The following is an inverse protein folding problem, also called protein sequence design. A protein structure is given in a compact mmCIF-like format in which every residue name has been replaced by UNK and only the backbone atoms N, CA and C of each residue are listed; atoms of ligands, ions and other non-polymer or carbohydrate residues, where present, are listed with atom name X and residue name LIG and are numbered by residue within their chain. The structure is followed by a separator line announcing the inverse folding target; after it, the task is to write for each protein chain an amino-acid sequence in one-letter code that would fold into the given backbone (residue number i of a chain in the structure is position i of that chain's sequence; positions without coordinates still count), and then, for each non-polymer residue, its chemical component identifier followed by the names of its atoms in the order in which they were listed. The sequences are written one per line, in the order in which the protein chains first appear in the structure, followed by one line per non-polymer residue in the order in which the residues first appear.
data_IF_304132539553
#
_entry.id   IF_304132539553
#
_cell.length_a   1.000
_cell.length_b   1.000
_cell.length_c   1.000
_cell.angle_alpha   90.00
_cell.angle_beta   90.00
_cell.angle_gamma   90.00
#
_symmetry.space_group_name_H-M   'P 1'
#
loop_
_entity.id
_entity.type
_entity.pdbx_description
1 polymer ?
#
# COMPACT_ATOMS: atom_id res chain seq x y z
N UNK A 1 -37.81 -1.93 -10.08
CA UNK A 1 -37.10 -2.30 -9.07
C UNK A 1 -35.34 -2.38 -9.47
N UNK A 2 -35.57 -3.64 -10.37
CA UNK A 2 -34.30 -4.35 -11.12
C UNK A 2 -33.54 -3.60 -11.65
N UNK A 3 -33.88 -2.63 -12.73
CA UNK A 3 -32.98 -1.69 -13.55
C UNK A 3 -32.07 -1.07 -12.62
N UNK A 4 -32.63 -0.49 -11.50
CA UNK A 4 -31.99 0.48 -10.25
C UNK A 4 -31.25 -0.07 -9.91
N UNK A 5 -31.41 -1.11 -9.36
CA UNK A 5 -30.55 -2.50 -8.84
C UNK A 5 -29.29 -2.74 -9.49
N UNK A 6 -29.19 -3.31 -10.95
CA UNK A 6 -28.77 -3.38 -12.02
C UNK A 6 -27.60 -2.19 -12.22
N UNK A 7 -28.23 -1.54 -11.68
CA UNK A 7 -27.61 -0.13 -12.57
C UNK A 7 -26.57 0.69 -11.06
N UNK A 8 -26.98 0.05 -9.80
CA UNK A 8 -25.83 0.08 -8.99
C UNK A 8 -24.86 -0.79 -9.02
N UNK A 9 -25.39 -2.10 -9.30
CA UNK A 9 -23.85 -3.09 -9.61
C UNK A 9 -23.57 -2.80 -10.56
N UNK A 10 -23.79 -2.47 -11.66
CA UNK A 10 -23.18 -1.90 -13.09
C UNK A 10 -21.82 -0.74 -12.71
N UNK A 11 -22.58 0.05 -12.06
CA UNK A 11 -21.68 1.39 -11.32
C UNK A 11 -20.68 1.06 -10.49
N UNK A 12 -21.39 0.14 -9.55
CA UNK A 12 -20.18 -0.39 -8.78
C UNK A 12 -19.11 -1.55 -9.24
N UNK A 13 -19.09 -1.85 -10.23
CA UNK A 13 -18.06 -2.82 -10.77
C UNK A 13 -17.22 -2.17 -11.62
N UNK A 14 -17.87 -1.02 -12.35
CA UNK A 14 -17.23 -0.03 -13.34
C UNK A 14 -16.35 0.67 -12.87
N UNK A 15 -16.62 0.93 -11.20
CA UNK A 15 -15.66 1.72 -10.38
C UNK A 15 -14.53 0.37 -9.78
N UNK A 16 -14.81 -0.58 -9.53
CA UNK A 16 -13.80 -1.59 -9.31
C UNK A 16 -12.71 -1.42 -10.64
N UNK A 17 -13.57 -1.61 -11.56
CA UNK A 17 -12.66 -1.90 -12.81
C UNK A 17 -11.50 -0.61 -12.94
N UNK A 18 -12.52 0.51 -12.56
CA UNK A 18 -11.38 1.60 -12.72
C UNK A 18 -10.45 1.84 -11.95
N UNK A 19 -10.35 1.47 -10.66
CA UNK A 19 -9.74 1.34 -9.33
C UNK A 19 -8.69 0.17 -10.00
N UNK A 20 -8.96 -0.94 -10.97
CA UNK A 20 -7.59 -1.61 -10.86
C UNK A 20 -7.21 -1.23 -12.31
N UNK A 21 -7.66 -0.58 -13.21
CA UNK A 21 -6.73 0.08 -13.56
C UNK A 21 -5.81 1.80 -13.14
N UNK A 22 -6.56 2.24 -12.38
CA UNK A 22 -5.41 3.12 -11.84
C UNK A 22 -4.54 2.90 -10.47
N UNK A 23 -4.73 1.95 -10.07
CA UNK A 23 -4.10 1.28 -9.00
C UNK A 23 -3.10 -0.45 -10.04
N UNK A 24 -2.07 -0.12 -10.98
CA UNK A 24 -1.43 -0.58 -11.46
C UNK A 24 -0.12 -0.82 -9.89
N UNK A 25 0.63 -2.30 -9.73
CA UNK A 25 0.98 -2.77 -8.79
C UNK A 25 2.24 -1.79 -8.43
N UNK A 26 2.55 -1.36 -9.54
CA UNK A 26 4.07 -0.07 -9.27
C UNK A 26 3.55 0.53 -8.35
N UNK A 27 2.20 1.31 -8.27
CA UNK A 27 1.58 2.59 -7.67
C UNK A 27 1.45 2.06 -6.67
N UNK A 28 1.21 1.10 -6.12
CA UNK A 28 1.05 0.76 -4.50
C UNK A 28 2.71 0.69 -3.78
N UNK A 29 3.52 0.24 -4.66
CA UNK A 29 4.70 -0.11 -4.17
C UNK A 29 5.25 1.45 -4.11
N UNK A 30 5.01 2.41 -4.75
CA UNK A 30 5.49 3.97 -4.97
C UNK A 30 4.42 4.89 -3.63
N UNK A 31 3.26 4.09 -3.60
CA UNK A 31 2.61 5.21 -2.28
C UNK A 31 3.22 4.22 -1.00
N UNK A 32 3.16 2.94 -0.89
CA UNK A 32 4.63 2.73 0.73
C UNK A 32 5.49 3.21 0.50
N UNK A 33 6.26 3.06 -0.42
CA UNK A 33 7.66 3.93 -0.12
C UNK A 33 7.46 5.47 -0.33
N UNK A 34 6.40 6.21 -0.50
CA UNK A 34 6.45 7.53 -0.42
C UNK A 34 5.73 7.69 1.01
N UNK A 35 5.13 6.79 1.72
CA UNK A 35 4.44 6.90 3.41
C UNK A 35 5.73 6.37 4.26
N UNK A 36 6.36 5.69 3.96
CA UNK A 36 7.53 4.67 4.55
C UNK A 36 8.69 6.10 4.83
N UNK A 37 9.03 6.92 3.74
CA UNK A 37 9.71 8.02 3.73
C UNK A 37 8.76 8.85 4.39
N UNK A 38 8.04 9.69 4.28
CA UNK A 38 7.13 10.66 4.94
C UNK A 38 6.71 10.48 6.28
N UNK A 39 7.23 9.66 6.94
CA UNK A 39 6.56 9.04 8.30
C UNK A 39 5.54 9.62 8.98
N UNK A 40 5.44 9.65 10.62
CA UNK A 40 4.23 10.48 10.54
C UNK A 40 4.46 11.33 11.92
N UNK A 41 4.05 12.07 12.29
CA UNK A 41 3.94 12.62 13.94
C UNK A 41 2.49 12.63 14.69
N UNK A 42 3.23 12.00 16.20
CA UNK A 42 1.96 11.66 17.37
C UNK A 42 2.32 12.90 18.23
N UNK A 43 0.82 13.53 18.50
CA UNK A 43 0.89 14.72 19.48
C UNK A 43 0.79 14.01 20.99
N UNK A 44 1.77 14.80 21.71
CA UNK A 44 2.25 14.31 23.10
C UNK A 44 1.28 14.52 23.85
N UNK A 45 0.86 13.88 25.13
CA UNK A 45 0.16 14.04 26.05
C UNK A 45 0.81 15.01 27.04
N UNK A 46 0.00 16.01 27.17
CA UNK A 46 0.46 17.36 28.15
C UNK A 46 1.39 17.21 29.19
N UNK A 47 1.08 15.95 29.61
CA UNK A 47 2.50 15.46 30.82
C UNK A 47 3.57 14.86 30.47
N UNK A 48 4.17 14.67 29.00
CA UNK A 48 5.60 14.47 28.74
C UNK A 48 6.40 15.94 27.98
N UNK A 49 5.44 16.96 27.96
CA UNK A 49 6.15 17.90 27.18
C UNK A 49 7.29 18.18 28.25
N UNK A 50 8.42 18.10 27.04
CA UNK A 50 9.98 18.79 26.96
C UNK A 50 10.03 20.23 27.33
N UNK A 51 11.25 20.89 28.21
CA UNK A 51 11.49 22.09 28.08
C UNK A 51 12.51 22.45 27.01
N UNK A 52 12.73 21.51 26.14
CA UNK A 52 14.34 21.90 24.80
C UNK A 52 13.68 21.22 23.76
N UNK A 53 12.83 21.69 23.19
CA UNK A 53 12.18 21.09 22.00
C UNK A 53 12.99 22.02 20.13
N UNK A 54 13.44 20.75 19.47
CA UNK A 54 13.29 21.78 17.93
C UNK A 54 12.00 21.80 17.55
N UNK A 55 11.85 23.60 17.61
CA UNK A 55 11.04 24.05 16.13
C UNK A 55 11.01 23.29 14.94
N UNK A 56 9.92 23.00 14.46
CA UNK A 56 9.96 22.35 13.35
C UNK A 56 10.16 23.09 12.06
N UNK A 57 11.00 22.02 10.95
CA UNK A 57 11.74 22.96 9.98
C UNK A 57 11.06 22.14 8.69
N UNK A 58 10.52 22.43 7.53
CA UNK A 58 10.38 22.26 6.55
C UNK A 58 11.13 21.32 5.54
N UNK A 59 12.18 21.72 5.78
CA UNK A 59 13.48 20.93 4.94
C UNK A 59 14.58 20.20 5.44
N UNK A 60 14.01 20.01 7.14
CA UNK A 60 15.10 18.99 7.86
C UNK A 60 14.10 17.64 7.79
N UNK A 61 15.07 16.41 7.98
CA UNK A 61 14.53 15.02 8.36
C UNK A 61 15.02 15.06 9.69
N UNK A 62 13.77 14.53 10.54
CA UNK A 62 13.78 14.11 11.39
C UNK A 62 13.99 12.67 11.80
N UNK A 63 14.93 12.35 12.66
CA UNK A 63 15.19 10.71 13.19
C UNK A 63 13.97 10.42 14.15
N UNK A 64 14.00 9.08 14.18
CA UNK A 64 12.81 8.50 15.17
C UNK A 64 13.15 8.76 16.45
N UNK A 65 12.16 8.75 16.78
CA UNK A 65 11.66 9.44 18.66
C UNK A 65 12.44 11.05 18.66
N UNK A 66 12.42 11.36 17.46
CA UNK A 66 12.43 13.15 17.97
C UNK A 66 11.53 13.76 18.25
N UNK A 67 11.38 14.59 19.37
CA UNK A 67 10.38 15.56 19.59
C UNK A 67 10.41 16.97 18.97
N UNK A 68 9.29 17.24 17.92
CA UNK A 68 9.26 18.64 17.42
C UNK A 68 8.38 19.59 17.90
N UNK A 69 8.33 20.59 18.27
CA UNK A 69 7.28 21.71 18.42
C UNK A 69 6.72 22.05 16.91
N UNK A 70 5.17 22.68 16.97
CA UNK A 70 4.41 23.17 16.05
C UNK A 70 3.34 23.70 16.38
N UNK A 71 3.24 25.09 16.07
CA UNK A 71 2.22 25.89 16.73
C UNK A 71 1.97 25.58 18.25
N UNK A 72 2.84 25.28 19.03
CA UNK A 72 2.99 25.44 20.84
C UNK A 72 2.45 24.26 20.73
N UNK A 73 2.10 22.79 20.21
CA UNK A 73 2.04 21.83 20.52
C UNK A 73 3.29 20.74 20.19
N UNK A 74 3.92 19.83 21.27
CA UNK A 74 4.74 19.10 20.98
C UNK A 74 4.37 17.39 20.27
N UNK A 75 4.93 17.24 19.28
CA UNK A 75 4.97 15.80 18.85
C UNK A 75 6.12 15.03 18.34
N UNK A 76 5.70 13.84 18.54
CA UNK A 76 6.51 12.74 18.20
C UNK A 76 7.05 12.40 16.69
N UNK A 77 7.96 11.88 16.39
CA UNK A 77 8.48 11.25 15.05
C UNK A 77 8.25 9.95 15.61
N UNK A 78 7.18 9.51 15.03
CA UNK A 78 7.39 7.83 14.69
C UNK A 78 7.49 7.89 12.85
N UNK A 79 8.65 7.06 13.10
CA UNK A 79 9.03 6.61 11.59
C UNK A 79 8.87 5.01 11.25
N UNK A 80 8.64 4.67 10.29
CA UNK A 80 8.98 3.58 10.16
C UNK A 80 9.72 2.53 10.15
N UNK A 81 9.50 1.02 10.68
CA UNK A 81 11.06 0.51 11.28
C UNK A 81 11.60 0.12 10.14
N UNK A 82 11.31 0.41 8.89
CA UNK A 82 12.74 0.16 7.94
C UNK A 82 13.57 1.81 7.46
N UNK A 83 12.65 2.72 7.86
CA UNK A 83 13.54 4.10 7.42
C UNK A 83 13.39 5.41 8.46
N UNK A 84 14.40 5.32 9.39
CA UNK A 84 14.22 6.26 10.27
C UNK A 84 14.71 7.73 10.13
N UNK A 85 13.62 8.02 8.82
CA UNK A 85 13.30 9.21 8.53
C UNK A 85 11.99 9.78 8.78
N UNK A 86 11.60 11.17 9.08
CA UNK A 86 10.12 11.71 8.90
C UNK A 86 10.24 12.69 8.49
N UNK A 87 9.26 13.37 7.53
CA UNK A 87 9.30 14.67 6.78
C UNK A 87 7.82 14.65 6.75
N UNK A 88 7.40 14.43 7.69
CA UNK A 88 5.95 14.63 7.61
C UNK A 88 5.83 16.11 8.16
N UNK A 89 4.60 17.06 7.96
CA UNK A 89 4.09 17.66 8.14
C UNK A 89 3.44 18.11 9.83
N UNK A 90 3.53 18.28 11.01
CA UNK A 90 3.35 18.07 12.41
C UNK A 90 1.41 18.55 12.46
N UNK A 91 0.50 17.92 12.22
CA UNK A 91 -0.81 18.28 12.87
C UNK A 91 -1.00 18.07 11.46
N UNK A 92 -0.56 17.47 10.25
CA UNK A 92 -1.50 17.86 8.92
C UNK A 92 -1.88 16.34 9.34
N UNK A 93 -3.55 16.32 8.63
CA UNK A 93 -4.15 14.72 8.84
C UNK A 93 -3.90 14.25 7.70
N UNK A 94 -4.17 14.52 6.76
CA UNK A 94 -3.83 14.10 5.39
C UNK A 94 -2.58 13.55 5.15
N UNK A 95 -1.36 13.46 5.62
CA UNK A 95 -0.07 12.78 5.91
C UNK A 95 -0.20 12.16 7.36
N UNK A 96 -0.88 11.87 8.14
CA UNK A 96 -1.52 10.95 9.14
C UNK A 96 -2.15 10.25 8.31
N UNK A 97 -3.28 10.35 7.70
CA UNK A 97 -4.33 9.23 6.85
C UNK A 97 -3.25 8.67 5.83
N UNK A 98 -2.35 9.60 4.82
CA UNK A 98 -1.08 8.68 4.25
C UNK A 98 -0.55 7.35 4.49
N UNK A 99 0.12 7.84 6.25
CA UNK A 99 1.09 7.18 6.56
C UNK A 99 0.33 6.12 7.37
N UNK A 100 -0.88 6.22 7.57
CA UNK A 100 -1.64 4.87 8.48
C UNK A 100 -2.29 3.95 7.12
N UNK A 101 -2.90 4.37 6.06
CA UNK A 101 -3.50 3.84 4.79
C UNK A 101 -2.01 2.97 4.77
N UNK A 102 -0.98 3.66 3.86
CA UNK A 102 0.02 3.02 3.25
C UNK A 102 1.18 2.54 3.88
N UNK A 103 1.53 2.39 5.25
CA UNK A 103 2.39 1.98 6.19
C UNK A 103 2.62 0.65 5.91
N UNK A 104 1.66 -0.04 5.95
CA UNK A 104 0.84 -1.50 5.47
C UNK A 104 0.86 -1.59 4.00
N UNK A 105 1.77 -2.24 3.56
CA UNK A 105 1.49 -2.24 1.35
C UNK A 105 0.57 -3.29 1.21
N UNK A 106 0.34 -4.38 2.28
CA UNK A 106 -0.70 -5.26 2.10
C UNK A 106 -2.42 -4.55 2.62
N UNK A 107 -2.51 -3.02 2.81
CA UNK A 107 -3.47 -3.13 3.69
C UNK A 107 -4.69 -2.57 2.53
N UNK A 108 -4.16 -1.36 1.15
CA UNK A 108 -5.28 -1.35 0.00
C UNK A 108 -5.38 -2.29 -0.52
N UNK A 109 -4.80 -3.36 -0.89
CA UNK A 109 -5.53 -4.73 -1.81
C UNK A 109 -6.59 -5.47 -0.97
N UNK A 110 -6.36 -5.77 0.76
CA UNK A 110 -7.21 -6.03 1.17
C UNK A 110 -8.61 -5.57 1.56
N UNK A 111 -8.60 -4.29 1.48
CA UNK A 111 -9.97 -3.11 1.44
C UNK A 111 -10.45 -3.59 -0.06
N UNK A 112 -9.91 -3.52 -1.15
CA UNK A 112 -10.50 -4.19 -2.34
C UNK A 112 -10.75 -5.55 -2.33
N UNK A 113 -9.98 -6.28 -1.78
CA UNK A 113 -10.45 -8.07 -1.90
C UNK A 113 -11.86 -8.15 -0.96
N UNK A 114 -11.68 -7.15 -0.19
CA UNK A 114 -13.74 -7.09 0.79
C UNK A 114 -14.37 -6.80 0.40
N UNK A 115 -13.99 -5.70 -0.48
CA UNK A 115 -15.00 -4.86 -1.42
C UNK A 115 -15.81 -5.73 -2.57
N UNK A 116 -14.73 -6.31 -3.16
CA UNK A 116 -15.13 -6.92 -4.51
C UNK A 116 -15.55 -8.28 -4.02
N UNK A 117 -15.66 -8.59 -2.77
CA UNK A 117 -16.27 -10.24 -2.12
C UNK A 117 -17.46 -9.51 -1.81
N UNK A 118 -17.71 -8.43 -1.06
CA UNK A 118 -18.91 -7.93 -0.58
C UNK A 118 -19.90 -8.01 -2.02
N UNK A 119 -19.40 -7.28 -2.62
CA UNK A 119 -20.10 -7.19 -4.10
C UNK A 119 -20.49 -8.40 -4.84
N UNK A 120 -19.84 -9.38 -4.90
CA UNK A 120 -19.85 -10.49 -5.48
C UNK A 120 -20.99 -11.36 -4.85
N UNK A 121 -20.98 -11.20 -2.90
CA UNK A 121 -22.08 -12.07 -1.95
C UNK A 121 -23.72 -11.09 -2.69
N UNK A 122 -23.49 -9.88 -2.48
CA UNK A 122 -24.38 -8.82 -3.04
C UNK A 122 -25.44 -9.75 -4.56
N UNK A 123 -24.21 -9.83 -5.38
CA UNK A 123 -24.97 -10.04 -6.61
C UNK A 123 -25.27 -11.78 -6.44
N UNK A 124 -24.65 -12.61 -5.61
CA UNK A 124 -25.44 -13.97 -5.04
C UNK A 124 -26.70 -13.76 -4.77
N UNK A 125 -27.27 -12.72 -3.54
CA UNK A 125 -27.95 -12.90 -3.10
C UNK A 125 -29.02 -12.18 -4.16
N UNK A 126 -29.06 -11.81 -4.93
CA UNK A 126 -29.74 -10.87 -6.10
C UNK A 126 -30.31 -11.69 -7.21
N UNK A 127 -29.20 -12.96 -7.67
CA UNK A 127 -29.34 -13.93 -7.94
C UNK A 127 -30.49 -15.08 -7.55
N UNK A 128 -30.61 -15.48 -6.16
CA UNK A 128 -31.26 -15.86 -5.50
C UNK A 128 -32.81 -15.97 -5.76
N UNK A 129 -32.47 -14.10 -5.48
CA UNK A 129 -34.07 -13.24 -5.84
C UNK A 129 -34.51 -13.35 -6.96
N UNK A 130 -33.91 -13.60 -8.19
CA UNK A 130 -34.44 -13.45 -9.43
C UNK A 130 -34.65 -14.57 -10.43
N UNK A 131 -35.87 -14.72 -10.92
CA UNK A 131 -36.28 -15.64 -10.80
C UNK A 131 -36.56 -15.76 -12.91
N UNK A 132 -36.42 -14.33 -14.07
CA UNK A 132 -36.38 -14.32 -15.17
C UNK A 132 -35.21 -14.87 -15.37
N UNK A 133 -35.02 -15.37 -16.54
CA UNK A 133 -33.50 -16.25 -17.28
C UNK A 133 -33.10 -14.92 -17.90
N UNK A 134 -33.11 -13.46 -18.23
CA UNK A 134 -32.68 -12.60 -19.07
C UNK A 134 -31.87 -11.90 -17.99
N UNK A 135 -32.32 -11.88 -17.07
CA UNK A 135 -32.14 -11.18 -15.60
C UNK A 135 -30.40 -12.29 -14.72
N UNK A 136 -31.34 -13.53 -14.54
CA UNK A 136 -29.80 -14.25 -14.59
C UNK A 136 -28.61 -14.27 -15.23
N UNK A 137 -28.54 -14.44 -16.42
CA UNK A 137 -27.32 -14.61 -17.43
C UNK A 137 -26.91 -13.22 -17.64
N UNK A 138 -27.93 -11.76 -17.20
CA UNK A 138 -26.63 -10.74 -16.65
C UNK A 138 -26.29 -10.84 -16.02
N UNK A 139 -26.67 -11.02 -14.76
CA UNK A 139 -26.25 -10.98 -13.45
C UNK A 139 -24.81 -12.08 -13.45
N UNK A 140 -24.76 -13.61 -13.74
CA UNK A 140 -23.81 -14.57 -13.66
C UNK A 140 -22.59 -13.90 -14.74
N UNK A 141 -23.19 -13.14 -15.78
CA UNK A 141 -21.87 -12.59 -16.37
C UNK A 141 -21.16 -11.68 -16.20
N UNK A 142 -21.85 -10.82 -15.15
CA UNK A 142 -21.11 -9.27 -14.36
C UNK A 142 -20.44 -9.89 -13.22
N UNK A 143 -20.81 -11.23 -12.52
CA UNK A 143 -20.62 -12.03 -11.40
C UNK A 143 -18.63 -12.84 -11.98
N UNK A 144 -19.05 -13.06 -13.00
CA UNK A 144 -17.97 -13.63 -13.43
C UNK A 144 -16.84 -12.31 -13.73
N UNK A 145 -17.32 -11.67 -14.40
CA UNK A 145 -16.00 -10.47 -14.77
C UNK A 145 -15.54 -9.77 -13.17
N UNK A 146 -16.23 -9.42 -12.00
CA UNK A 146 -16.16 -9.48 -10.59
C UNK A 146 -15.42 -10.51 -10.33
N UNK A 147 -15.66 -11.23 -10.33
CA UNK A 147 -14.56 -13.16 -10.01
C UNK A 147 -13.18 -12.52 -10.73
N UNK A 148 -12.89 -12.21 -11.46
CA UNK A 148 -11.94 -12.06 -12.64
C UNK A 148 -10.90 -10.85 -11.63
N UNK A 149 -11.60 -9.47 -11.10
CA UNK A 149 -11.30 -8.23 -10.80
C UNK A 149 -10.78 -9.23 -9.20
N UNK A 150 -11.46 -10.02 -8.59
CA UNK A 150 -11.26 -10.38 -7.17
C UNK A 150 -9.64 -11.45 -6.91
N UNK A 151 -9.56 -12.28 -8.60
CA UNK A 151 -8.49 -12.85 -8.68
C UNK A 151 -7.47 -12.20 -9.05
N UNK A 152 -7.08 -11.06 -10.13
CA UNK A 152 -6.48 -9.93 -10.15
C UNK A 152 -5.94 -9.56 -8.73
N UNK A 153 -6.81 -8.57 -7.86
CA UNK A 153 -6.72 -7.91 -6.41
C UNK A 153 -5.76 -8.91 -5.79
N UNK A 154 -6.44 -10.38 -5.57
CA UNK A 154 -5.87 -11.43 -4.87
C UNK A 154 -3.91 -11.55 -5.49
N UNK A 155 -4.08 -11.87 -6.53
CA UNK A 155 -2.63 -11.83 -7.59
C UNK A 155 -1.92 -11.00 -6.56
N UNK A 156 -2.21 -9.37 -6.84
CA UNK A 156 -1.76 -8.36 -6.17
C UNK A 156 -1.29 -8.43 -5.01
N UNK A 157 -2.13 -8.74 -4.18
CA UNK A 157 -1.57 -9.15 -2.94
C UNK A 157 -0.61 -10.04 -2.85
N UNK A 158 -1.01 -11.29 -2.81
CA UNK A 158 0.52 -11.82 -3.08
C UNK A 158 1.49 -11.68 -3.16
N UNK A 159 1.69 -10.80 -4.48
CA UNK A 159 3.09 -10.42 -5.01
C UNK A 159 3.46 -9.48 -3.96
N UNK A 160 2.77 -8.66 -3.64
CA UNK A 160 3.06 -7.44 -2.60
C UNK A 160 3.77 -8.05 -1.42
N UNK A 161 3.00 -8.53 -0.87
CA UNK A 161 3.37 -9.53 0.21
C UNK A 161 4.63 -10.00 0.42
N UNK A 162 5.05 -10.56 -1.05
CA UNK A 162 6.31 -11.59 -1.23
C UNK A 162 7.29 -10.64 -1.15
N UNK A 163 7.16 -9.38 -1.80
CA UNK A 163 8.16 -8.40 -2.21
C UNK A 163 8.54 -7.39 -0.65
N UNK A 164 7.44 -7.19 -0.05
CA UNK A 164 7.26 -6.55 0.97
C UNK A 164 8.03 -7.82 2.95
N UNK A 165 7.38 -8.59 2.81
CA UNK A 165 7.98 -9.94 3.51
C UNK A 165 8.45 -11.16 2.86
N UNK A 166 9.98 -10.96 1.56
CA UNK A 166 10.49 -11.71 1.45
C UNK A 166 10.89 -13.10 2.21
N UNK A 167 10.09 -14.52 2.01
CA UNK A 167 10.68 -15.14 2.82
C UNK A 167 11.75 -15.69 3.23
N UNK A 168 12.26 -16.13 3.83
CA UNK A 168 13.85 -16.70 3.95
C UNK A 168 14.44 -17.41 2.94
N UNK A 169 14.05 -18.13 2.05
CA UNK A 169 14.47 -18.33 0.67
C UNK A 169 15.06 -17.39 0.24
N UNK A 170 13.79 -16.39 -0.45
CA UNK A 170 14.09 -15.02 -1.23
C UNK A 170 15.15 -14.29 -0.91
N UNK A 171 15.36 -14.07 0.57
CA UNK A 171 16.50 -13.50 0.65
C UNK A 171 17.77 -14.41 0.67
N UNK A 172 17.81 -15.56 0.88
CA UNK A 172 19.13 -15.95 0.21
C UNK A 172 19.69 -16.28 -0.79
N UNK A 173 18.17 -16.12 -1.72
CA UNK A 173 18.76 -16.40 -3.20
C UNK A 173 19.53 -14.88 -3.42
N UNK A 174 18.36 -13.62 -2.96
CA UNK A 174 18.73 -12.55 -2.93
C UNK A 174 20.59 -11.89 -2.85
N UNK A 175 20.73 -12.69 -1.70
CA UNK A 175 22.43 -13.03 -0.88
C UNK A 175 23.58 -13.44 -1.94
N UNK A 176 23.11 -14.87 -2.75
CA UNK A 176 23.74 -15.09 -3.25
C UNK A 176 23.72 -15.07 -4.61
N UNK A 177 22.85 -14.13 -5.40
CA UNK A 177 22.89 -13.07 -6.31
C UNK A 177 23.78 -12.28 -6.03
N UNK A 178 23.53 -11.44 -4.94
CA UNK A 178 24.41 -10.35 -4.80
C UNK A 178 26.06 -11.10 -4.80
N UNK A 179 26.35 -11.87 -4.50
CA UNK A 179 27.58 -12.45 -4.30
C UNK A 179 28.56 -12.73 -5.57
N UNK A 180 27.35 -13.32 -5.93
CA UNK A 180 27.81 -13.77 -7.44
C UNK A 180 28.17 -12.43 -8.45
N UNK A 181 27.53 -11.68 -8.34
CA UNK A 181 27.41 -10.19 -9.21
C UNK A 181 28.91 -9.51 -8.43
N UNK A 182 29.17 -9.50 -7.25
CA UNK A 182 30.55 -8.78 -6.71
C UNK A 182 31.43 -9.81 -7.24
N UNK A 183 31.57 -10.94 -7.25
CA UNK A 183 32.52 -11.82 -7.59
C UNK A 183 32.75 -11.58 -9.14
N UNK A 184 31.76 -11.48 -10.26
CA UNK A 184 31.67 -11.15 -11.12
C UNK A 184 32.84 -9.68 -11.52
N UNK A 185 32.27 -8.62 -10.85
CA UNK A 185 32.58 -7.67 -10.88
C UNK A 185 34.25 -7.49 -10.57
N UNK A 186 34.34 -8.00 -9.43
CA UNK A 186 36.05 -8.12 -9.15
C UNK A 186 37.20 -9.11 -10.33
N UNK A 187 36.25 -10.10 -10.65
CA UNK A 187 37.21 -10.93 -12.04
C UNK A 187 37.09 -9.48 -13.21
N UNK A 188 36.13 -9.02 -13.37
CA UNK A 188 36.15 -7.72 -14.36
C UNK A 188 37.10 -6.78 -14.47
N UNK A 189 37.38 -6.76 -12.86
CA UNK A 189 38.37 -5.29 -12.63
C UNK A 189 39.46 -6.02 -12.64
N UNK A 190 39.75 -6.70 -12.23
CA UNK A 190 41.15 -7.98 -12.29
C UNK A 190 41.76 -7.85 -14.01
N UNK A 191 40.52 -7.99 -14.73
CA UNK A 191 40.84 -8.44 -16.55
C UNK A 191 41.07 -7.16 -16.78
N UNK A 192 40.94 -5.96 -16.47
CA UNK A 192 41.00 -4.56 -16.89
C UNK A 192 42.91 -4.73 -16.13
N UNK A 193 42.49 -4.55 -15.06
CA UNK A 193 44.20 -3.70 -14.42
C UNK A 193 45.01 -4.52 -15.04
N UNK A 194 44.93 -5.99 -15.88
CA UNK A 194 46.13 -6.59 -15.96
C UNK A 194 46.42 -6.53 -17.83
N UNK A 195 45.50 -5.68 -18.49
CA UNK A 195 45.39 -5.34 -19.56
C UNK A 195 46.37 -3.83 -19.81
N UNK A 196 46.82 -3.06 -18.63
CA UNK A 196 47.34 -2.03 -18.64
C UNK A 196 48.55 -2.51 -18.12
#
# INVERSE_FOLDING_TARGET
MWIFELFIIVALTSFSLYIAFLIPIHYLDLFHKNAVHLGCFEKLPENEYRAKVQKWEPYYEYKANTIVEHNGIQYLAIPHELVNSCVAEPGNISHYLCYKLNADPVLIPNILIFYQAFLIAFQFWMLCLTIDWQHIVTLVLLMFANFLLLAKFFKDRVVLGRIHNPTFEDMKLISELKNELSITLMKEKQRVYNKE
#
